data_IF_379473245398
#
_entry.id   IF_379473245398
#
_cell.length_a   1.000
_cell.length_b   1.000
_cell.length_c   1.000
_cell.angle_alpha   90.00
_cell.angle_beta   90.00
_cell.angle_gamma   90.00
#
_symmetry.space_group_name_H-M   'P 1'
#
loop_
_entity.id
_entity.type
_entity.pdbx_description
1 polymer ?
#
# COMPACT_ATOMS: atom_id res chain seq x y z
N UNK A 1 6.13 82.24 8.94
CA UNK A 1 4.93 80.92 8.79
C UNK A 1 5.65 79.89 8.15
N UNK A 2 6.70 79.96 7.16
CA UNK A 2 7.50 78.56 7.21
C UNK A 2 8.35 78.34 8.14
N UNK A 3 8.71 79.41 9.34
CA UNK A 3 9.72 78.85 10.18
C UNK A 3 9.18 77.96 11.28
N UNK A 4 7.71 78.59 11.84
CA UNK A 4 6.94 78.05 12.42
C UNK A 4 6.41 76.63 12.01
N UNK A 5 6.57 76.18 10.58
CA UNK A 5 6.12 74.85 9.79
C UNK A 5 7.10 73.74 10.31
N UNK A 6 8.34 74.33 10.15
CA UNK A 6 10.05 73.29 10.18
C UNK A 6 10.16 73.00 11.42
N UNK A 7 10.07 74.02 12.60
CA UNK A 7 10.13 73.50 14.05
C UNK A 7 9.05 72.72 14.47
N UNK A 8 7.79 73.03 13.96
CA UNK A 8 6.67 71.71 14.23
C UNK A 8 7.13 70.59 13.52
N UNK A 9 7.73 70.31 12.47
CA UNK A 9 8.40 68.99 11.80
C UNK A 9 9.06 68.04 13.01
N UNK A 10 10.31 69.49 13.82
CA UNK A 10 11.42 68.71 14.19
C UNK A 10 10.58 68.15 15.47
N UNK A 11 9.58 68.75 16.18
CA UNK A 11 9.32 68.37 17.38
C UNK A 11 8.60 67.20 17.29
N UNK A 12 8.05 67.24 16.10
CA UNK A 12 7.13 66.01 16.32
C UNK A 12 8.00 64.89 15.21
N UNK A 13 8.91 65.30 14.51
CA UNK A 13 9.59 63.56 14.15
C UNK A 13 10.09 62.62 14.99
N UNK A 14 10.80 63.08 16.00
CA UNK A 14 10.78 62.10 16.59
C UNK A 14 9.60 61.36 17.35
N UNK A 15 8.27 61.62 17.74
CA UNK A 15 7.16 60.96 17.69
C UNK A 15 6.53 60.02 16.63
N UNK A 16 7.14 60.53 15.56
CA UNK A 16 6.57 60.02 14.16
C UNK A 16 7.40 59.24 13.94
N UNK A 17 8.60 59.06 14.29
CA UNK A 17 9.34 57.79 14.50
C UNK A 17 9.88 56.86 15.03
N UNK A 18 8.99 56.75 16.61
CA UNK A 18 8.48 55.99 17.01
C UNK A 18 7.37 55.14 17.23
N UNK A 19 6.39 55.96 16.50
CA UNK A 19 5.41 55.58 15.72
C UNK A 19 5.11 54.51 14.68
N UNK A 20 6.45 54.66 13.48
CA UNK A 20 6.90 54.16 12.73
C UNK A 20 7.27 52.70 12.52
N UNK A 21 8.52 52.80 13.96
CA UNK A 21 9.12 51.46 14.31
C UNK A 21 7.81 50.51 15.23
N UNK A 22 7.32 51.57 16.02
CA UNK A 22 5.85 50.44 17.03
C UNK A 22 5.13 49.68 15.85
N UNK A 23 4.93 50.77 14.86
CA UNK A 23 4.02 49.86 13.41
C UNK A 23 4.71 48.58 13.06
N UNK A 24 6.06 48.63 13.06
CA UNK A 24 7.25 47.66 11.83
C UNK A 24 7.25 46.54 13.33
N UNK A 25 7.78 46.65 14.29
CA UNK A 25 7.53 45.81 15.60
C UNK A 25 6.21 45.32 15.76
N UNK A 26 4.84 45.74 15.77
CA UNK A 26 3.72 45.02 15.53
C UNK A 26 3.42 44.47 14.10
N UNK A 27 3.76 44.64 13.09
CA UNK A 27 3.98 44.15 12.16
C UNK A 27 4.80 42.52 11.93
N UNK A 28 6.13 42.52 12.69
CA UNK A 28 7.05 41.51 12.74
C UNK A 28 6.25 40.52 13.14
N UNK A 29 5.87 40.88 14.56
CA UNK A 29 5.48 39.90 15.61
C UNK A 29 4.14 39.45 15.22
N UNK A 30 2.94 40.02 14.48
CA UNK A 30 1.89 39.47 13.64
C UNK A 30 2.27 38.50 12.51
N UNK A 31 3.61 38.72 11.54
CA UNK A 31 3.78 37.62 10.94
C UNK A 31 4.25 37.04 11.63
N UNK A 32 5.05 36.46 13.03
CA UNK A 32 5.58 35.56 13.54
C UNK A 32 4.83 34.44 13.31
N UNK A 33 3.45 35.50 14.65
CA UNK A 33 2.39 34.57 14.73
C UNK A 33 1.41 34.11 13.90
N UNK A 34 1.60 34.98 12.90
CA UNK A 34 0.33 34.18 11.34
C UNK A 34 1.34 33.26 10.71
N UNK A 35 2.73 33.47 10.40
CA UNK A 35 3.29 31.75 9.79
C UNK A 35 3.09 30.67 10.59
N UNK A 36 3.20 30.60 12.15
CA UNK A 36 3.20 29.56 12.93
C UNK A 36 1.29 28.79 12.72
N UNK A 37 0.88 29.56 12.44
CA UNK A 37 -0.85 29.18 12.12
C UNK A 37 -1.07 28.60 10.54
N UNK A 38 -0.40 28.59 10.01
CA UNK A 38 -0.28 28.50 8.56
C UNK A 38 -0.12 27.29 7.79
N UNK A 39 0.31 26.18 9.14
CA UNK A 39 0.07 24.32 8.14
C UNK A 39 -1.51 24.03 8.51
N UNK A 40 -1.89 24.30 7.60
CA UNK A 40 -3.47 23.95 7.05
C UNK A 40 -2.86 22.53 6.41
N UNK A 41 -4.70 21.97 6.60
CA UNK A 41 -4.97 20.07 6.23
C UNK A 41 -3.73 19.59 5.04
N UNK A 42 -3.40 20.05 3.96
CA UNK A 42 -2.94 19.98 2.70
C UNK A 42 -1.29 19.86 2.87
N UNK A 43 -0.98 20.58 4.01
CA UNK A 43 0.42 19.69 4.42
C UNK A 43 0.88 19.08 4.99
N UNK A 44 -0.07 19.03 5.83
CA UNK A 44 -0.19 17.28 6.58
C UNK A 44 -0.27 15.89 5.63
N UNK A 45 -1.92 16.10 4.73
CA UNK A 45 -1.69 14.87 3.23
C UNK A 45 -0.44 14.42 2.79
N UNK A 46 0.13 16.09 2.36
CA UNK A 46 1.59 15.63 1.63
C UNK A 46 2.39 15.01 2.32
N UNK A 47 2.70 15.43 3.81
CA UNK A 47 3.59 15.03 4.39
C UNK A 47 2.82 13.63 4.63
N UNK A 48 2.39 13.17 5.42
CA UNK A 48 1.67 11.75 4.94
C UNK A 48 1.94 10.79 4.18
N UNK A 49 1.89 11.54 2.97
CA UNK A 49 2.14 10.29 1.42
C UNK A 49 3.78 10.56 1.52
N UNK A 50 5.10 11.51 1.69
CA UNK A 50 5.94 11.16 1.39
C UNK A 50 6.42 10.21 2.96
N UNK A 51 6.06 10.18 3.85
CA UNK A 51 5.85 9.07 4.96
C UNK A 51 5.83 7.89 4.60
N UNK A 52 4.62 7.50 3.73
CA UNK A 52 4.09 6.37 2.69
C UNK A 52 5.49 5.86 1.85
N UNK A 53 5.61 6.82 1.35
CA UNK A 53 6.51 6.35 -0.44
C UNK A 53 8.11 6.00 0.62
N UNK A 54 8.79 6.59 1.58
CA UNK A 54 9.85 6.16 2.09
C UNK A 54 9.55 4.98 2.86
N UNK A 55 8.64 4.57 3.71
CA UNK A 55 8.40 3.43 4.34
C UNK A 55 8.25 2.51 3.40
N UNK A 56 7.38 2.54 2.20
CA UNK A 56 7.28 1.50 1.01
C UNK A 56 8.71 1.45 0.13
N UNK A 57 9.75 1.65 -0.04
CA UNK A 57 11.32 1.72 -0.10
C UNK A 57 12.06 1.39 1.27
N UNK A 58 11.44 1.41 2.34
CA UNK A 58 12.27 0.99 3.53
C UNK A 58 12.88 1.45 4.19
N UNK A 59 13.00 3.21 4.04
CA UNK A 59 13.52 4.21 4.25
C UNK A 59 13.32 4.62 5.81
N UNK A 60 12.05 4.36 6.26
CA UNK A 60 11.53 4.76 7.29
C UNK A 60 10.86 3.47 8.53
N UNK A 61 10.68 3.44 9.93
CA UNK A 61 9.79 2.12 10.07
C UNK A 61 8.63 2.51 10.15
N UNK A 62 7.36 1.62 10.18
CA UNK A 62 6.42 1.49 10.36
C UNK A 62 5.66 2.36 11.36
N UNK A 63 5.92 2.81 12.27
CA UNK A 63 5.26 3.22 13.74
C UNK A 63 5.60 4.95 12.86
N UNK A 64 6.12 5.16 11.88
CA UNK A 64 6.12 7.15 11.47
C UNK A 64 4.96 6.60 10.44
N UNK A 65 4.73 5.88 10.00
CA UNK A 65 3.33 5.50 8.78
C UNK A 65 2.28 5.65 9.89
N UNK A 66 2.25 4.56 10.87
CA UNK A 66 0.90 4.34 12.13
C UNK A 66 0.60 5.60 12.50
N UNK A 67 1.78 6.70 13.28
CA UNK A 67 1.12 7.74 13.57
C UNK A 67 0.55 8.79 12.58
N UNK A 68 1.09 8.57 11.24
CA UNK A 68 0.38 9.50 10.71
C UNK A 68 -1.19 8.66 10.30
N UNK A 69 -1.55 7.68 10.28
CA UNK A 69 -2.54 6.97 9.29
C UNK A 69 -3.54 7.30 11.02
N UNK A 70 -3.26 7.08 12.56
CA UNK A 70 -3.91 7.80 13.43
C UNK A 70 -4.56 8.65 13.56
N UNK A 71 -3.70 9.79 13.10
CA UNK A 71 -4.19 11.27 12.91
C UNK A 71 -4.51 11.43 11.72
N UNK A 72 -4.79 10.68 10.98
CA UNK A 72 -5.60 10.93 9.28
C UNK A 72 -5.92 9.75 8.94
N UNK A 73 -7.19 9.24 9.85
CA UNK A 73 -8.01 7.92 9.31
C UNK A 73 -7.94 7.68 7.82
N UNK A 74 -8.79 8.66 7.42
CA UNK A 74 -9.13 8.73 5.92
C UNK A 74 -7.81 7.72 4.79
N UNK A 75 -6.40 8.11 5.16
CA UNK A 75 -5.19 7.47 4.33
C UNK A 75 -5.38 6.47 4.74
N UNK A 76 -5.80 5.55 5.54
CA UNK A 76 -6.34 3.86 5.42
C UNK A 76 -6.60 3.54 4.38
N UNK A 77 -7.45 4.34 3.87
CA UNK A 77 -8.47 4.26 2.69
C UNK A 77 -7.81 4.22 1.83
N UNK A 78 -7.28 5.14 1.16
CA UNK A 78 -5.78 5.01 0.53
C UNK A 78 -4.80 4.06 0.52
N UNK A 79 -4.11 3.84 1.70
CA UNK A 79 -2.79 2.94 1.65
C UNK A 79 -2.89 1.61 2.31
N UNK A 80 -4.23 1.46 2.70
CA UNK A 80 -4.45 0.25 3.58
C UNK A 80 -4.29 -1.37 2.71
N UNK A 81 -4.25 -1.07 0.93
CA UNK A 81 -4.21 -2.03 0.45
C UNK A 81 -2.77 -2.46 0.13
N UNK A 82 -2.12 -1.20 -0.01
CA UNK A 82 -0.51 -1.22 -0.36
C UNK A 82 -0.04 -1.80 1.11
N UNK A 83 -0.61 -1.28 2.04
CA UNK A 83 0.03 -1.63 3.54
C UNK A 83 0.24 -2.96 3.55
N UNK A 84 -1.23 -3.72 3.83
CA UNK A 84 -1.35 -5.16 3.60
C UNK A 84 -0.76 -5.94 2.86
N UNK A 85 -0.38 -5.58 1.29
CA UNK A 85 -0.32 -6.26 0.37
C UNK A 85 1.89 -6.49 1.03
N UNK A 86 2.38 -5.34 1.38
CA UNK A 86 3.78 -5.24 1.54
C UNK A 86 3.96 -5.83 3.23
N UNK A 87 3.39 -5.74 3.62
CA UNK A 87 3.31 -7.16 5.19
C UNK A 87 2.75 -8.93 4.66
N UNK A 88 2.03 -8.85 4.02
CA UNK A 88 2.26 -10.36 3.06
C UNK A 88 3.02 -10.35 2.29
N UNK A 89 3.44 -9.71 1.84
CA UNK A 89 4.71 -10.24 0.96
C UNK A 89 6.15 -10.35 1.83
N UNK A 90 6.26 -9.49 3.28
CA UNK A 90 7.26 -9.50 3.95
C UNK A 90 6.70 -11.23 5.35
N UNK A 91 5.13 -12.05 4.71
CA UNK A 91 5.15 -13.24 5.57
C UNK A 91 4.86 -12.64 7.13
N UNK A 92 4.50 -11.50 7.14
CA UNK A 92 3.43 -11.03 8.55
C UNK A 92 2.23 -10.44 8.09
N UNK A 93 1.49 -11.84 8.58
CA UNK A 93 -0.16 -12.05 8.66
C UNK A 93 -0.49 -10.84 9.35
N UNK A 94 -0.15 -10.72 10.92
CA UNK A 94 -0.20 -10.16 12.32
C UNK A 94 -0.86 -8.94 11.55
N UNK A 95 0.34 -8.14 11.36
CA UNK A 95 0.42 -7.13 11.08
C UNK A 95 -0.13 -6.92 9.70
N UNK A 96 -0.83 -7.40 8.48
CA UNK A 96 -1.25 -6.71 7.80
C UNK A 96 -2.86 -7.35 7.73
N UNK A 97 -3.20 -7.96 8.70
CA UNK A 97 -4.58 -8.18 9.02
C UNK A 97 -5.97 -7.27 9.21
N UNK A 98 -5.50 -5.95 10.02
CA UNK A 98 -6.45 -5.04 9.95
C UNK A 98 -6.23 -4.44 8.92
N UNK A 99 -5.53 -3.67 8.34
CA UNK A 99 -5.34 -3.51 6.94
C UNK A 99 -6.19 -3.81 5.72
N UNK A 100 -5.63 -5.63 5.92
CA UNK A 100 -6.11 -6.22 4.78
C UNK A 100 -8.19 -6.74 5.33
N UNK A 101 -8.53 -7.21 6.47
CA UNK A 101 -9.87 -7.02 6.71
C UNK A 101 -10.89 -6.09 6.44
N UNK A 102 -10.03 -4.43 6.47
CA UNK A 102 -10.91 -3.54 6.00
C UNK A 102 -11.15 -3.25 4.42
N UNK A 103 -10.12 -3.42 3.65
CA UNK A 103 -9.82 -3.82 2.39
C UNK A 103 -11.05 -5.02 1.75
N UNK A 104 -11.12 -5.85 2.33
CA UNK A 104 -11.67 -7.11 1.63
C UNK A 104 -13.52 -6.79 2.39
N UNK A 105 -13.80 -5.86 3.35
CA UNK A 105 -15.05 -5.92 3.77
C UNK A 105 -15.21 -4.65 2.57
N UNK A 106 -14.66 -3.50 2.19
CA UNK A 106 -15.03 -2.56 1.34
C UNK A 106 -15.18 -3.49 -0.22
N UNK A 107 -14.61 -4.34 -0.75
CA UNK A 107 -14.14 -4.15 -1.85
C UNK A 107 -14.42 -5.76 -2.64
N UNK A 108 -14.80 -6.44 -1.58
CA UNK A 108 -15.71 -7.81 -1.84
C UNK A 108 -16.67 -7.90 -2.20
N UNK A 109 -17.88 -6.98 -2.35
CA UNK A 109 -19.34 -7.08 -2.81
C UNK A 109 -18.74 -6.18 -4.61
N UNK A 110 -17.80 -5.97 -4.64
CA UNK A 110 -17.37 -5.98 -6.10
C UNK A 110 -16.59 -6.59 -6.68
N UNK A 111 -16.00 -7.31 -6.55
CA UNK A 111 -14.85 -8.44 -6.56
C UNK A 111 -14.45 -9.54 -5.78
N UNK A 112 -15.60 -10.37 -5.74
CA UNK A 112 -15.33 -11.78 -4.60
C UNK A 112 -14.56 -12.54 -4.64
N UNK A 113 -14.17 -12.94 -6.06
CA UNK A 113 -13.31 -13.62 -6.38
C UNK A 113 -11.91 -13.53 -5.96
N UNK A 114 -11.15 -12.40 -6.52
CA UNK A 114 -9.53 -11.82 -6.17
C UNK A 114 -9.75 -11.12 -4.47
N UNK A 115 -11.04 -10.93 -3.91
CA UNK A 115 -11.19 -10.66 -2.32
C UNK A 115 -10.86 -11.76 -1.80
N UNK A 116 -11.44 -13.43 -1.99
CA UNK A 116 -11.50 -14.49 -1.62
C UNK A 116 -9.68 -14.69 -2.16
N UNK A 117 -9.03 -14.44 -3.04
CA UNK A 117 -7.80 -15.21 -3.42
C UNK A 117 -6.61 -14.30 -2.57
N UNK A 118 -7.08 -12.77 -2.03
CA UNK A 118 -6.46 -12.01 -1.33
C UNK A 118 -6.47 -12.87 0.46
N UNK A 119 -7.65 -12.99 0.62
CA UNK A 119 -7.65 -13.33 1.99
C UNK A 119 -7.11 -14.76 2.45
N UNK A 120 -6.60 -15.82 0.83
CA UNK A 120 -5.99 -16.76 0.94
C UNK A 120 -4.39 -16.53 1.31
N UNK A 121 -4.32 -15.27 0.54
CA UNK A 121 -2.94 -14.62 0.52
C UNK A 121 -2.45 -14.15 2.27
N UNK A 122 -3.50 -13.86 2.96
CA UNK A 122 -3.46 -13.05 4.08
C UNK A 122 -3.17 -14.76 4.91
N UNK A 123 -3.95 -16.20 4.94
CA UNK A 123 -3.71 -16.87 5.09
C UNK A 123 -2.58 -17.48 5.34
N UNK A 124 -1.72 -17.63 4.18
CA UNK A 124 -0.69 -18.03 3.97
C UNK A 124 0.10 -17.25 4.79
N UNK A 125 0.15 -16.01 4.81
CA UNK A 125 1.06 -15.13 5.16
C UNK A 125 0.69 -14.95 7.17
N UNK A 126 -0.16 -15.63 7.92
CA UNK A 126 -0.34 -16.19 9.07
C UNK A 126 0.27 -17.89 9.39
N UNK A 127 0.61 -18.20 8.12
CA UNK A 127 0.82 -19.76 8.46
C UNK A 127 -0.24 -20.79 8.34
N UNK A 128 -1.10 -20.50 8.01
CA UNK A 128 -2.65 -21.28 7.96
C UNK A 128 -2.75 -21.75 6.41
N UNK A 129 -1.86 -22.62 6.44
CA UNK A 129 -1.66 -23.37 4.94
C UNK A 129 -2.51 -24.41 4.68
N UNK A 130 -3.83 -24.48 5.68
CA UNK A 130 -4.74 -25.72 5.58
C UNK A 130 -5.40 -25.32 5.20
N UNK A 131 -6.24 -24.05 6.37
CA UNK A 131 -7.09 -22.90 5.33
C UNK A 131 -6.75 -22.37 4.25
N UNK A 132 -5.78 -22.13 3.79
CA UNK A 132 -5.66 -21.10 2.89
C UNK A 132 -5.67 -22.67 1.35
N UNK A 133 -5.32 -23.88 1.45
CA UNK A 133 -5.74 -24.56 0.43
C UNK A 133 -6.96 -24.86 0.47
N UNK A 134 -7.32 -24.88 1.56
CA UNK A 134 -9.26 -25.18 1.26
C UNK A 134 -9.72 -24.26 0.50
N UNK A 135 -9.55 -23.04 1.05
CA UNK A 135 -10.00 -21.57 0.60
C UNK A 135 -9.30 -21.71 -1.21
N UNK A 136 -8.42 -21.89 -1.87
CA UNK A 136 -8.14 -21.86 -2.64
C UNK A 136 -8.96 -23.31 -3.78
N UNK A 137 -9.20 -24.43 -3.33
CA UNK A 137 -9.53 -25.20 -3.84
C UNK A 137 -11.01 -24.72 -4.35
N UNK A 138 -11.50 -24.61 -3.25
CA UNK A 138 -13.23 -23.65 -3.47
C UNK A 138 -12.92 -22.24 -4.14
N UNK A 139 -11.97 -21.76 -4.28
CA UNK A 139 -12.19 -21.07 -5.14
C UNK A 139 -11.72 -20.88 -6.43
N UNK A 140 -10.98 -22.59 -7.10
CA UNK A 140 -11.31 -22.75 -8.41
C UNK A 140 -11.91 -22.89 -9.51
N UNK A 141 -13.19 -23.41 -8.46
CA UNK A 141 -14.67 -23.98 -9.18
C UNK A 141 -15.23 -22.69 -9.18
N UNK A 142 -15.17 -21.35 -9.00
CA UNK A 142 -15.92 -20.52 -9.61
C UNK A 142 -15.02 -19.50 -9.92
N UNK A 143 -13.51 -19.90 -10.46
CA UNK A 143 -12.89 -18.82 -11.67
C UNK A 143 -13.51 -19.41 -13.19
N UNK A 144 -14.64 -19.25 -13.20
CA UNK A 144 -14.92 -19.88 -14.68
C UNK A 144 -14.71 -18.73 -15.86
N UNK A 145 -14.83 -17.18 -15.43
CA UNK A 145 -14.34 -15.85 -16.25
C UNK A 145 -13.32 -15.17 -16.09
N UNK A 146 -12.41 -15.45 -15.24
CA UNK A 146 -10.83 -15.18 -14.98
C UNK A 146 -9.95 -16.12 -15.13
N UNK A 147 -9.56 -16.31 -16.17
CA UNK A 147 -8.51 -17.21 -16.61
C UNK A 147 -7.32 -16.78 -16.22
N UNK A 148 -6.68 -15.77 -16.04
CA UNK A 148 -5.76 -14.90 -15.03
C UNK A 148 -5.55 -15.28 -13.74
N UNK A 149 -6.49 -14.93 -13.11
CA UNK A 149 -6.48 -15.65 -11.56
C UNK A 149 -7.02 -17.19 -11.36
N UNK A 150 -7.54 -17.48 -12.45
CA UNK A 150 -7.51 -18.86 -12.24
C UNK A 150 -5.88 -19.85 -12.41
N UNK A 151 -5.06 -18.83 -13.71
CA UNK A 151 -4.00 -19.50 -13.44
C UNK A 151 -2.90 -19.23 -12.19
N UNK A 152 -3.28 -18.20 -11.10
CA UNK A 152 -2.31 -17.75 -10.17
C UNK A 152 -2.67 -18.76 -9.03
N UNK A 153 -4.01 -19.13 -9.57
CA UNK A 153 -4.71 -19.80 -8.18
C UNK A 153 -4.25 -21.30 -8.23
N UNK A 154 -3.95 -21.82 -9.79
CA UNK A 154 -3.38 -23.08 -9.77
C UNK A 154 -1.94 -23.21 -9.33
N UNK A 155 -1.48 -21.68 -9.72
CA UNK A 155 -0.13 -21.67 -9.20
C UNK A 155 0.14 -21.90 -7.65
N UNK A 156 -1.12 -21.67 -6.68
CA UNK A 156 -1.30 -21.27 -4.99
C UNK A 156 -1.31 -22.73 -4.73
N UNK A 157 -2.14 -23.45 -5.06
CA UNK A 157 -2.39 -24.95 -5.00
C UNK A 157 -1.25 -25.52 -4.81
N UNK A 158 -0.51 -25.90 -6.09
CA UNK A 158 0.32 -26.50 -6.40
C UNK A 158 1.54 -26.45 -5.09
N UNK A 159 1.61 -24.76 -4.75
CA UNK A 159 2.56 -24.14 -3.75
C UNK A 159 2.09 -24.81 -2.34
N UNK A 160 0.75 -24.56 -2.01
CA UNK A 160 0.56 -25.09 -0.81
C UNK A 160 0.36 -27.00 -0.72
N UNK A 161 -0.36 -27.19 -1.48
CA UNK A 161 0.36 -29.28 -1.41
C UNK A 161 1.73 -29.63 -1.54
N UNK A 162 2.28 -28.74 -1.78
CA UNK A 162 3.79 -29.13 -1.89
C UNK A 162 4.27 -28.60 -0.69
N UNK A 163 3.84 -27.58 0.08
CA UNK A 163 4.46 -27.04 1.51
C UNK A 163 3.17 -27.75 2.90
N UNK A 164 2.39 -28.82 2.62
CA UNK A 164 1.55 -29.43 3.40
C UNK A 164 2.30 -30.88 3.29
N UNK A 165 2.95 -31.16 2.36
CA UNK A 165 3.48 -32.90 1.50
C UNK A 165 2.73 -33.33 1.20
N UNK A 166 1.42 -33.04 0.47
CA UNK A 166 0.25 -33.80 -0.23
C UNK A 166 0.83 -34.16 -1.81
N UNK A 167 1.53 -34.93 -2.14
CA UNK A 167 2.23 -35.39 -3.52
C UNK A 167 0.92 -35.49 -4.64
N UNK A 168 -0.02 -35.62 -4.01
CA UNK A 168 -0.85 -36.53 -5.03
C UNK A 168 -2.00 -35.02 -5.75
N UNK A 169 -2.18 -34.26 -4.88
CA UNK A 169 -3.04 -33.15 -5.10
C UNK A 169 -2.25 -32.09 -5.88
N UNK A 170 -0.71 -32.21 -5.67
CA UNK A 170 0.40 -31.17 -5.72
C UNK A 170 0.13 -31.91 -7.84
N UNK A 171 0.44 -32.91 -7.97
CA UNK A 171 0.77 -33.58 -8.78
C UNK A 171 -0.62 -33.32 -9.98
N UNK A 172 -2.07 -33.00 -9.59
CA UNK A 172 -3.23 -32.75 -10.22
C UNK A 172 -2.97 -31.46 -10.85
N UNK A 173 -2.56 -30.44 -9.14
CA UNK A 173 -2.79 -28.90 -9.54
C UNK A 173 -1.37 -28.63 -10.84
N UNK A 174 -0.21 -29.27 -10.69
CA UNK A 174 0.36 -29.21 -11.57
C UNK A 174 0.32 -29.59 -13.31
N UNK A 175 -0.37 -30.74 -13.24
CA UNK A 175 -0.98 -30.86 -15.06
C UNK A 175 -2.34 -30.23 -15.41
N UNK A 176 -3.20 -29.74 -14.25
CA UNK A 176 -4.05 -28.81 -14.63
C UNK A 176 -3.18 -27.52 -15.33
N UNK A 177 -2.25 -26.87 -14.59
CA UNK A 177 -1.36 -25.41 -15.09
C UNK A 177 -0.61 -25.64 -15.95
N UNK A 178 0.09 -26.95 -16.39
CA UNK A 178 0.43 -27.49 -17.75
C UNK A 178 -0.36 -27.65 -18.64
N UNK A 179 -1.52 -27.69 -18.52
CA UNK A 179 -2.62 -27.66 -19.58
C UNK A 179 -2.90 -25.83 -19.87
N UNK A 180 -3.06 -25.43 -19.12
CA UNK A 180 -3.33 -23.62 -19.00
C UNK A 180 -2.22 -23.30 -19.61
N UNK A 181 -1.17 -23.49 -19.50
CA UNK A 181 0.54 -22.84 -20.41
C UNK A 181 0.21 -23.27 -21.13
N UNK A 182 -0.27 -24.17 -21.88
CA UNK A 182 -0.34 -24.89 -23.33
C UNK A 182 -1.04 -24.58 -24.17
N UNK A 183 -1.90 -24.04 -23.37
CA UNK A 183 -3.15 -23.01 -24.21
C UNK A 183 -2.35 -22.02 -25.13
N UNK A 184 -1.42 -21.44 -24.53
CA UNK A 184 -0.85 -19.89 -24.75
C UNK A 184 -1.79 -18.63 -24.88
N UNK A 185 -2.73 -18.81 -24.21
CA UNK A 185 -3.86 -17.72 -24.17
C UNK A 185 -2.76 -16.29 -23.56
N UNK A 186 -3.73 -15.03 -23.90
CA UNK A 186 -3.23 -13.91 -22.98
C UNK A 186 -3.25 -14.01 -21.82
N UNK A 187 -3.51 -14.70 -20.86
CA UNK A 187 -3.75 -15.09 -19.50
C UNK A 187 -2.38 -15.72 -19.36
N UNK A 188 -2.14 -17.17 -20.08
CA UNK A 188 -1.14 -17.96 -19.80
C UNK A 188 0.06 -17.05 -20.23
N UNK A 189 0.09 -16.15 -21.12
CA UNK A 189 1.56 -15.39 -21.38
C UNK A 189 1.71 -14.83 -19.97
N UNK A 190 0.44 -13.74 -19.78
CA UNK A 190 0.85 -12.93 -18.53
C UNK A 190 1.16 -13.89 -17.34
N UNK A 191 1.11 -14.58 -17.10
CA UNK A 191 1.09 -15.78 -15.99
C UNK A 191 2.87 -15.84 -16.16
N UNK A 192 3.12 -16.65 -17.44
CA UNK A 192 4.66 -16.72 -17.21
C UNK A 192 5.20 -15.74 -17.08
N UNK A 193 5.27 -14.42 -17.70
CA UNK A 193 5.91 -13.29 -17.46
C UNK A 193 5.83 -12.74 -16.39
N UNK A 194 4.28 -13.43 -15.47
CA UNK A 194 5.23 -13.09 -13.91
C UNK A 194 6.02 -13.44 -13.25
N UNK A 195 5.74 -15.22 -13.71
CA UNK A 195 6.53 -16.23 -13.24
C UNK A 195 8.10 -16.52 -13.64
N UNK A 196 9.15 -15.36 -13.57
CA UNK A 196 10.53 -15.71 -13.93
C UNK A 196 11.46 -15.22 -13.10
N UNK A 197 12.14 -16.13 -12.86
CA UNK A 197 12.96 -15.79 -11.68
C UNK A 197 15.05 -16.11 -12.31
N UNK A 198 15.48 -15.22 -12.42
CA UNK A 198 16.47 -15.17 -13.66
C UNK A 198 16.20 -16.09 -14.63
N UNK A 199 16.88 -17.26 -15.08
CA UNK A 199 16.49 -17.99 -16.40
C UNK A 199 15.34 -18.97 -15.99
N UNK A 200 14.90 -19.23 -14.99
CA UNK A 200 13.92 -20.42 -14.27
C UNK A 200 12.69 -20.20 -14.60
N UNK A 201 11.49 -20.44 -15.85
CA UNK A 201 10.49 -20.04 -15.60
C UNK A 201 9.50 -21.54 -15.25
N UNK A 202 8.17 -20.48 -15.45
CA UNK A 202 7.22 -21.43 -14.74
C UNK A 202 7.01 -22.64 -15.34
N UNK A 203 7.22 -23.21 -16.74
CA UNK A 203 7.37 -24.51 -17.28
C UNK A 203 8.44 -24.88 -16.62
N UNK A 204 9.79 -24.79 -16.35
CA UNK A 204 10.84 -25.38 -15.84
C UNK A 204 10.76 -25.68 -14.50
N UNK A 205 9.84 -24.80 -13.69
CA UNK A 205 9.21 -25.21 -12.25
C UNK A 205 8.36 -26.61 -12.52
N UNK A 206 7.64 -26.52 -13.18
CA UNK A 206 6.64 -27.54 -13.37
C UNK A 206 7.25 -28.87 -13.35
N UNK A 207 8.30 -28.94 -14.91
CA UNK A 207 8.82 -30.06 -15.43
C UNK A 207 9.55 -30.75 -14.34
N UNK A 208 10.33 -29.82 -13.27
CA UNK A 208 11.84 -30.39 -12.20
C UNK A 208 10.17 -30.88 -11.48
N UNK A 209 9.46 -30.79 -11.03
CA UNK A 209 8.27 -30.86 -9.51
C UNK A 209 7.74 -32.35 -10.20
N UNK A 210 7.27 -32.85 -11.56
CA UNK A 210 6.80 -33.57 -11.49
C UNK A 210 8.08 -34.92 -12.20
N UNK A 211 9.03 -34.74 -11.40
CA UNK A 211 10.15 -35.68 -12.05
C UNK A 211 10.76 -36.05 -10.17
N UNK A 212 9.87 -35.95 -9.33
CA UNK A 212 10.28 -35.81 -7.68
C UNK A 212 9.04 -36.56 -7.25
#
# INVERSE_FOLDING_TARGET
MRDQWIDWLQDKQRHFFYGVILVIAVFFVAFQIAGKFHKGPTSNFFAANQVFEKWLLQKEPFDNLESALQKHPELETKFGARIAEKFIAQNDGESAEPFASRVFQRVFPEIPEHSTFAQGSLLIAKGNLEEALTMAVSLKERLDNDALLYGFNLVRIASLCRALDVSAEEQVALRELEGFIEEKSEAALLLNECFKEGTTTLSDYISQRKTQ
#
